data_IF_789657541357
#
_entry.id   IF_789657541357
#
_cell.length_a   1.000
_cell.length_b   1.000
_cell.length_c   1.000
_cell.angle_alpha   90.00
_cell.angle_beta   90.00
_cell.angle_gamma   90.00
#
_symmetry.space_group_name_H-M   'P 1'
#
loop_
_entity.id
_entity.type
_entity.pdbx_description
1 polymer ?
#
# COMPACT_ATOMS: atom_id res chain seq x y z
N UNK A 1 -4.22 -11.74 4.55
CA UNK A 1 -3.86 -11.04 5.62
C UNK A 1 -2.23 -10.97 5.74
N UNK A 2 -1.53 -12.19 5.17
CA UNK A 2 -0.12 -12.11 5.23
C UNK A 2 0.16 -10.67 4.50
N UNK A 3 -0.34 -10.15 3.05
CA UNK A 3 0.08 -9.09 2.58
C UNK A 3 0.33 -7.60 3.15
N UNK A 4 -0.27 -7.69 4.12
CA UNK A 4 -1.21 -6.34 4.56
C UNK A 4 -0.08 -6.16 5.79
N UNK A 5 0.27 -7.95 6.38
CA UNK A 5 1.98 -7.35 7.62
C UNK A 5 3.23 -7.22 6.71
N UNK A 6 3.23 -7.75 5.55
CA UNK A 6 4.69 -7.57 4.61
C UNK A 6 4.71 -6.03 4.71
N UNK A 7 3.11 -5.69 3.75
CA UNK A 7 3.78 -4.03 3.99
C UNK A 7 3.58 -2.89 4.65
N UNK A 8 2.67 -3.18 6.52
CA UNK A 8 3.34 -2.65 7.37
C UNK A 8 4.40 -2.93 7.46
N UNK A 9 5.45 -4.22 7.86
CA UNK A 9 6.49 -4.45 8.47
C UNK A 9 8.08 -3.54 7.43
N UNK A 10 7.63 -3.60 5.82
CA UNK A 10 8.55 -2.51 4.89
C UNK A 10 8.28 -1.01 5.35
N UNK A 11 7.10 -0.76 5.97
CA UNK A 11 6.75 0.62 5.61
C UNK A 11 7.73 0.91 7.34
N UNK A 12 7.60 -0.03 7.94
CA UNK A 12 8.60 0.78 9.61
C UNK A 12 9.65 0.34 9.56
N UNK A 13 10.03 -0.53 9.04
CA UNK A 13 12.03 -0.66 8.16
C UNK A 13 12.22 0.57 8.08
N UNK A 14 11.48 1.26 6.70
CA UNK A 14 11.73 2.79 5.99
C UNK A 14 12.10 3.86 7.26
N UNK A 15 10.88 3.62 8.43
CA UNK A 15 10.48 4.59 9.30
C UNK A 15 11.30 4.23 10.32
N UNK A 16 11.83 3.42 10.40
CA UNK A 16 12.96 2.96 11.66
C UNK A 16 14.72 3.30 10.98
N UNK A 17 14.91 3.00 9.70
CA UNK A 17 16.07 3.53 9.10
C UNK A 17 16.16 5.11 9.10
N UNK A 18 15.33 5.89 8.92
CA UNK A 18 15.60 7.44 8.70
C UNK A 18 15.38 7.97 9.95
N UNK A 19 14.42 7.44 11.34
CA UNK A 19 14.97 7.38 12.48
C UNK A 19 16.11 7.34 13.07
N UNK A 20 16.79 6.07 13.13
CA UNK A 20 18.23 5.99 13.34
C UNK A 20 18.82 7.21 12.34
N UNK A 21 19.01 7.68 11.52
CA UNK A 21 19.63 8.00 10.63
C UNK A 21 19.78 9.95 11.09
N UNK A 22 17.83 10.33 11.80
CA UNK A 22 17.98 11.63 12.47
C UNK A 22 18.96 11.51 13.47
N UNK A 23 18.46 10.27 14.81
CA UNK A 23 19.53 10.38 15.78
C UNK A 23 20.94 9.96 15.59
N UNK A 24 21.22 9.67 14.52
CA UNK A 24 23.06 9.71 14.52
C UNK A 24 23.06 11.06 13.71
N UNK A 25 22.39 11.56 13.08
CA UNK A 25 22.34 13.18 12.32
C UNK A 25 22.74 14.18 13.90
N UNK A 26 21.86 13.77 14.78
CA UNK A 26 21.61 14.71 16.01
C UNK A 26 22.39 14.80 16.84
N UNK A 27 23.49 13.36 17.12
CA UNK A 27 24.14 12.84 17.82
C UNK A 27 25.41 13.62 17.52
N UNK A 28 25.83 13.96 16.50
CA UNK A 28 26.80 14.65 15.55
C UNK A 28 26.59 16.03 15.66
N UNK A 29 25.23 16.35 16.04
CA UNK A 29 25.47 18.01 16.51
C UNK A 29 25.52 18.72 17.64
N UNK A 30 25.93 17.38 18.63
CA UNK A 30 25.65 17.64 20.38
C UNK A 30 27.04 18.04 20.33
N UNK A 31 27.43 19.08 20.62
CA UNK A 31 28.36 19.89 21.04
C UNK A 31 29.25 18.53 22.39
N UNK A 32 30.83 18.29 21.92
CA UNK A 32 31.42 17.54 23.11
C UNK A 32 31.93 19.17 23.77
N UNK A 33 31.71 19.25 25.08
CA UNK A 33 32.26 20.19 26.02
C UNK A 33 32.37 21.46 25.62
N UNK A 34 31.66 22.93 26.24
CA UNK A 34 32.44 23.77 25.96
C UNK A 34 33.04 24.10 27.27
N UNK A 35 33.94 23.54 27.38
CA UNK A 35 34.97 23.95 28.66
C UNK A 35 36.39 24.26 28.52
N UNK A 36 35.83 26.00 28.53
CA UNK A 36 37.65 26.42 28.40
C UNK A 36 38.12 27.90 27.44
N UNK A 37 37.26 29.01 27.18
CA UNK A 37 38.27 30.07 26.71
C UNK A 37 37.47 30.28 25.44
N UNK A 38 36.63 31.62 25.55
CA UNK A 38 35.88 32.58 24.95
C UNK A 38 35.57 33.27 23.62
N UNK A 39 36.55 33.87 23.95
CA UNK A 39 36.82 35.18 23.45
C UNK A 39 37.86 35.23 21.70
N UNK A 40 38.28 34.43 21.12
CA UNK A 40 38.98 33.71 19.56
C UNK A 40 38.28 32.94 18.90
N UNK A 41 37.26 32.19 19.62
CA UNK A 41 36.54 30.90 18.93
C UNK A 41 35.01 31.07 18.51
N UNK A 42 34.59 32.13 18.01
CA UNK A 42 33.34 32.67 17.44
C UNK A 42 33.19 32.61 16.39
N UNK A 43 34.04 32.77 15.13
CA UNK A 43 34.70 32.66 13.95
C UNK A 43 34.55 31.75 13.19
N UNK A 44 34.88 30.86 14.26
CA UNK A 44 35.69 29.75 13.85
C UNK A 44 34.12 28.26 14.19
N UNK A 45 33.55 28.91 15.20
CA UNK A 45 32.23 27.96 15.58
C UNK A 45 30.99 28.35 14.41
N UNK A 46 30.63 29.50 14.00
CA UNK A 46 30.13 29.59 13.51
C UNK A 46 30.34 29.11 11.57
N UNK A 47 31.24 28.78 10.97
CA UNK A 47 31.73 28.44 10.21
C UNK A 47 31.81 26.68 10.10
N UNK A 48 32.40 26.45 11.58
CA UNK A 48 31.91 25.13 12.13
C UNK A 48 30.96 24.25 11.71
N UNK A 49 29.41 25.29 12.29
CA UNK A 49 28.48 24.99 12.20
C UNK A 49 27.60 25.07 11.08
N UNK A 50 28.07 26.13 10.45
CA UNK A 50 27.55 26.36 9.33
C UNK A 50 27.90 24.93 8.08
N UNK A 51 29.26 24.40 8.26
CA UNK A 51 29.74 23.69 7.37
C UNK A 51 29.02 21.95 8.05
N UNK A 52 28.73 21.67 8.82
CA UNK A 52 27.84 21.01 9.60
C UNK A 52 26.25 20.89 9.09
N UNK A 53 25.89 21.58 9.11
CA UNK A 53 24.11 22.50 8.44
C UNK A 53 23.89 22.28 6.73
N UNK A 54 25.18 22.42 6.47
CA UNK A 54 24.98 22.08 4.52
C UNK A 54 25.64 20.38 4.42
N UNK A 55 26.35 20.04 5.24
CA UNK A 55 26.67 18.68 5.07
C UNK A 55 25.51 17.94 5.48
N UNK A 56 24.83 17.72 6.61
CA UNK A 56 24.02 17.35 6.81
C UNK A 56 22.17 17.53 5.66
N UNK A 57 22.49 18.59 5.68
CA UNK A 57 21.67 18.85 4.60
C UNK A 57 21.48 18.81 3.57
N UNK A 58 22.87 18.36 2.84
CA UNK A 58 23.02 17.39 1.55
C UNK A 58 22.84 15.49 1.68
N UNK A 59 22.96 15.18 2.88
CA UNK A 59 23.03 14.08 3.44
C UNK A 59 21.62 13.77 3.35
N UNK A 60 20.50 14.36 3.49
CA UNK A 60 19.69 13.82 3.87
C UNK A 60 18.64 14.31 2.55
N UNK A 61 19.07 14.89 1.44
CA UNK A 61 18.49 15.01 0.54
C UNK A 61 18.28 14.45 -0.72
N UNK A 62 19.67 13.53 -0.63
CA UNK A 62 19.85 12.13 -1.07
C UNK A 62 18.79 11.04 -0.82
N UNK A 63 18.28 10.55 -0.09
CA UNK A 63 16.71 9.36 0.78
C UNK A 63 15.50 10.32 0.17
N UNK A 64 15.58 12.00 -0.03
CA UNK A 64 14.18 12.79 -0.47
C UNK A 64 14.20 12.02 -2.20
N UNK A 65 15.28 12.85 -2.56
CA UNK A 65 15.15 12.36 -4.42
C UNK A 65 15.50 11.10 -4.29
N UNK A 66 15.65 10.29 -3.75
CA UNK A 66 15.80 8.74 -4.07
C UNK A 66 14.28 8.15 -4.21
N UNK A 67 13.11 8.69 -2.66
CA UNK A 67 11.92 8.03 -2.41
C UNK A 67 11.32 8.97 -3.37
N UNK A 68 11.34 10.43 -4.20
CA UNK A 68 10.63 10.88 -4.96
C UNK A 68 10.91 9.84 -5.83
N UNK A 69 11.80 9.81 -6.88
CA UNK A 69 11.84 8.98 -8.08
C UNK A 69 11.08 7.56 -7.87
N UNK A 70 11.50 7.18 -7.23
CA UNK A 70 10.37 5.83 -6.69
C UNK A 70 9.13 5.79 -6.84
N UNK A 71 8.45 6.74 -6.10
CA UNK A 71 7.11 7.37 -5.90
C UNK A 71 6.66 7.55 -7.26
N UNK A 72 7.35 8.31 -7.50
CA UNK A 72 6.92 9.18 -9.55
C UNK A 72 7.05 7.78 -10.56
N UNK A 73 8.26 7.17 -10.56
CA UNK A 73 8.00 5.10 -11.04
C UNK A 73 6.86 4.83 -10.68
N UNK A 74 6.88 4.13 -9.29
CA UNK A 74 5.64 3.59 -9.42
C UNK A 74 4.34 4.31 -8.95
N UNK A 75 4.03 5.12 -9.29
CA UNK A 75 2.53 5.42 -10.32
C UNK A 75 2.64 5.64 -11.50
N UNK A 76 3.84 6.04 -12.24
CA UNK A 76 3.50 5.87 -13.29
C UNK A 76 4.26 4.57 -14.50
N UNK A 77 4.06 3.07 -13.26
CA UNK A 77 4.25 2.06 -13.53
C UNK A 77 2.85 1.77 -14.43
N UNK A 78 2.82 1.49 -15.72
CA UNK A 78 2.00 0.91 -16.55
C UNK A 78 1.82 -0.70 -15.93
N UNK A 79 0.49 -1.18 -15.71
CA UNK A 79 -0.13 -2.23 -15.26
C UNK A 79 0.45 -3.58 -16.92
N UNK A 80 0.59 -4.22 -16.27
CA UNK A 80 0.94 -5.11 -17.47
C UNK A 80 -0.24 -6.28 -17.13
N UNK A 81 -0.65 -6.74 -18.35
CA UNK A 81 -2.09 -7.19 -18.54
C UNK A 81 -1.44 -8.63 -18.00
N UNK A 82 -0.48 -8.87 -18.71
CA UNK A 82 -0.20 -10.31 -18.50
C UNK A 82 0.28 -11.24 -16.90
N UNK A 83 0.24 -10.03 -15.97
CA UNK A 83 0.49 -10.09 -14.55
C UNK A 83 -1.12 -10.87 -14.05
N UNK A 84 -2.37 -10.61 -14.25
CA UNK A 84 -3.38 -10.77 -14.50
C UNK A 84 -4.06 -12.15 -15.04
N UNK A 85 -5.13 -12.55 -14.63
CA UNK A 85 -5.92 -13.79 -15.01
C UNK A 85 -7.32 -12.97 -15.09
N UNK A 86 -7.91 -13.56 -16.50
CA UNK A 86 -9.79 -13.05 -16.46
C UNK A 86 -10.49 -14.23 -16.59
N UNK A 87 -11.41 -14.35 -15.47
CA UNK A 87 -12.42 -14.65 -14.97
C UNK A 87 -13.82 -15.14 -15.74
N UNK A 88 -13.45 -15.68 -16.54
CA UNK A 88 -14.92 -15.26 -17.03
C UNK A 88 -16.48 -15.46 -16.61
N UNK A 89 -16.38 -16.47 -15.59
CA UNK A 89 -17.75 -16.40 -14.65
C UNK A 89 -17.99 -15.31 -13.88
N UNK A 90 -17.19 -14.47 -13.64
CA UNK A 90 -17.32 -13.02 -12.75
C UNK A 90 -17.12 -11.67 -13.60
N UNK A 91 -16.53 -12.02 -14.52
CA UNK A 91 -16.15 -10.81 -15.50
C UNK A 91 -15.34 -10.21 -15.11
N UNK A 92 -14.52 -10.43 -14.00
CA UNK A 92 -13.21 -9.58 -13.32
C UNK A 92 -11.94 -10.27 -13.57
N UNK A 93 -10.90 -9.59 -13.69
CA UNK A 93 -9.47 -9.71 -13.50
C UNK A 93 -8.77 -10.43 -12.26
N UNK A 94 -7.95 -11.46 -12.20
CA UNK A 94 -7.47 -11.50 -10.73
C UNK A 94 -5.81 -11.35 -11.30
N UNK A 95 -5.34 -10.80 -10.26
CA UNK A 95 -3.89 -10.44 -9.95
C UNK A 95 -3.08 -11.54 -10.10
N UNK A 96 -2.08 -12.25 -10.61
CA UNK A 96 -1.44 -13.67 -10.22
C UNK A 96 -1.27 -13.75 -8.81
N UNK A 97 -0.40 -12.95 -8.45
CA UNK A 97 0.74 -12.89 -7.14
C UNK A 97 0.09 -12.73 -6.18
N UNK A 98 -1.05 -11.76 -5.90
CA UNK A 98 -1.62 -11.18 -4.80
C UNK A 98 -2.95 -11.61 -4.43
N UNK A 99 -3.72 -12.89 -5.72
CA UNK A 99 -4.71 -12.42 -5.82
C UNK A 99 -6.11 -11.91 -5.46
N UNK A 100 -5.93 -10.46 -5.82
CA UNK A 100 -6.86 -9.33 -5.22
C UNK A 100 -7.45 -9.45 -6.97
N UNK A 101 -8.72 -9.08 -6.97
CA UNK A 101 -9.87 -9.03 -8.04
C UNK A 101 -9.47 -7.43 -8.30
N UNK A 102 -9.72 -6.81 -9.56
CA UNK A 102 -9.63 -5.93 -10.47
C UNK A 102 -10.81 -5.87 -11.31
N UNK A 103 -11.44 -4.57 -11.64
CA UNK A 103 -12.54 -4.32 -12.32
C UNK A 103 -11.86 -4.27 -14.01
N UNK A 104 -12.14 -5.43 -14.65
CA UNK A 104 -11.96 -5.41 -15.65
C UNK A 104 -11.87 -4.01 -16.85
N UNK A 105 -13.14 -3.35 -16.64
CA UNK A 105 -13.03 -1.87 -17.37
C UNK A 105 -11.99 -0.75 -16.91
N UNK A 106 -11.43 -1.32 -15.68
CA UNK A 106 -10.69 0.00 -15.14
C UNK A 106 -9.09 -0.26 -15.70
N UNK A 107 -9.10 -1.77 -15.51
CA UNK A 107 -7.69 -2.69 -15.59
C UNK A 107 -7.50 -2.06 -17.08
N UNK A 108 -8.42 -2.39 -17.99
CA UNK A 108 -7.43 -2.13 -19.55
C UNK A 108 -7.32 -0.65 -19.85
N UNK A 109 -7.81 0.72 -18.87
CA UNK A 109 -7.34 1.64 -18.79
C UNK A 109 -6.42 1.57 -18.33
N UNK A 110 -5.30 1.14 -17.94
CA UNK A 110 -4.45 1.08 -16.91
C UNK A 110 -4.60 2.11 -15.53
N UNK A 111 -5.97 1.39 -15.09
CA UNK A 111 -6.23 2.32 -13.60
C UNK A 111 -6.82 1.05 -12.69
N UNK A 112 -5.64 1.19 -11.71
CA UNK A 112 -5.43 0.18 -10.73
C UNK A 112 -6.94 0.49 -9.60
N UNK A 113 -8.34 -0.64 -9.97
CA UNK A 113 -9.07 -0.41 -9.23
C UNK A 113 -9.36 -1.86 -8.65
N UNK A 114 -8.94 -1.97 -7.64
CA UNK A 114 -9.68 -3.44 -6.93
C UNK A 114 -11.09 -3.26 -6.81
N UNK A 115 -11.79 -4.28 -6.12
CA UNK A 115 -13.12 -4.73 -6.37
C UNK A 115 -13.18 -4.82 -4.78
N UNK A 116 -14.44 -4.29 -3.88
CA UNK A 116 -15.08 -4.36 -2.63
C UNK A 116 -15.93 -5.65 -3.00
N UNK A 117 -15.56 -6.67 -1.88
CA UNK A 117 -17.06 -7.48 -1.56
C UNK A 117 -17.96 -6.93 -1.09
N UNK A 118 -18.84 -7.26 -1.42
CA UNK A 118 -20.26 -7.05 -1.10
C UNK A 118 -20.99 -8.29 -0.76
N UNK A 119 -22.09 -8.27 0.08
CA UNK A 119 -23.05 -9.35 0.05
C UNK A 119 -23.29 -10.40 -0.86
N UNK A 120 -23.72 -9.14 -1.98
CA UNK A 120 -24.38 -9.58 -3.43
C UNK A 120 -23.49 -9.32 -4.50
N UNK A 121 -22.27 -9.34 -4.15
CA UNK A 121 -21.42 -9.38 -5.51
C UNK A 121 -20.12 -8.45 -4.97
N UNK A 122 -19.64 -7.82 -5.88
CA UNK A 122 -17.98 -7.48 -5.74
C UNK A 122 -18.69 -5.29 -6.49
N UNK A 123 -18.30 -4.85 -6.31
CA UNK A 123 -18.18 -3.40 -6.70
C UNK A 123 -16.77 -2.47 -6.73
N UNK A 124 -17.19 -2.15 -7.95
CA UNK A 124 -15.44 -1.49 -8.63
C UNK A 124 -15.47 -0.16 -7.44
N UNK A 125 -13.95 -0.10 -6.58
CA UNK A 125 -13.54 1.07 -6.17
C UNK A 125 -13.39 2.65 -6.32
N UNK A 126 -13.05 2.65 -7.64
CA UNK A 126 -13.02 3.69 -8.58
C UNK A 126 -14.18 4.57 -8.46
N UNK A 127 -13.96 5.51 -8.19
CA UNK A 127 -15.29 6.52 -8.07
C UNK A 127 -16.19 6.44 -9.53
N UNK A 128 -15.00 7.10 -10.65
CA UNK A 128 -15.92 6.90 -12.24
C UNK A 128 -16.50 5.99 -12.65
N UNK A 129 -15.84 4.70 -12.30
CA UNK A 129 -16.53 3.58 -12.74
C UNK A 129 -17.22 3.10 -12.31
N UNK A 130 -17.70 2.66 -11.22
CA UNK A 130 -18.34 2.48 -10.05
C UNK A 130 -19.82 0.87 -10.44
N UNK A 131 -18.91 0.35 -11.40
CA UNK A 131 -19.32 -0.94 -12.04
C UNK A 131 -19.57 -2.54 -10.76
N UNK A 132 -21.04 -2.67 -10.45
CA UNK A 132 -21.34 -4.01 -10.40
C UNK A 132 -21.21 -5.19 -10.62
N UNK A 133 -20.67 -5.97 -10.39
CA UNK A 133 -20.36 -7.62 -10.59
C UNK A 133 -21.13 -8.50 -9.86
N UNK A 134 -22.75 -9.36 -10.38
CA UNK A 134 -23.07 -10.09 -9.56
C UNK A 134 -22.65 -11.53 -9.71
N UNK A 135 -21.77 -11.46 -8.71
CA UNK A 135 -21.23 -12.76 -8.13
C UNK A 135 -22.88 -13.42 -7.41
N UNK A 136 -22.97 -15.23 -8.40
CA UNK A 136 -23.57 -15.72 -7.86
C UNK A 136 -22.66 -16.29 -6.38
N UNK A 137 -22.31 -15.64 -5.09
CA UNK A 137 -22.30 -16.03 -3.88
C UNK A 137 -23.14 -17.31 -3.56
N UNK A 138 -22.80 -18.58 -4.16
CA UNK A 138 -23.59 -19.57 -4.09
C UNK A 138 -22.26 -19.74 -2.04
N UNK A 139 -22.97 -19.06 -1.37
CA UNK A 139 -23.17 -19.61 0.38
C UNK A 139 -23.04 -21.24 -0.19
N UNK A 140 -21.65 -21.78 0.40
CA UNK A 140 -21.34 -22.57 0.38
C UNK A 140 -22.42 -23.64 1.80
N UNK A 141 -23.08 -23.94 1.45
CA UNK A 141 -23.67 -24.94 2.49
C UNK A 141 -23.55 -24.56 3.76
N UNK A 142 -24.85 -23.79 4.49
CA UNK A 142 -25.14 -24.21 5.77
C UNK A 142 -25.89 -25.37 5.56
N UNK A 143 -25.34 -26.66 6.38
CA UNK A 143 -26.11 -27.91 7.03
C UNK A 143 -27.10 -27.97 7.60
N UNK A 144 -28.22 -26.68 7.37
CA UNK A 144 -29.49 -26.84 7.94
C UNK A 144 -30.21 -28.10 7.40
N UNK A 145 -29.99 -29.33 8.73
CA UNK A 145 -30.93 -29.99 8.42
C UNK A 145 -32.13 -29.75 9.23
N UNK A 146 -33.19 -29.32 8.42
CA UNK A 146 -34.84 -29.51 8.19
C UNK A 146 -35.13 -30.11 7.50
N UNK A 147 -35.37 -31.62 7.30
CA UNK A 147 -36.60 -32.65 6.31
C UNK A 147 -37.84 -31.77 6.57
N UNK A 148 -38.47 -30.90 6.22
CA UNK A 148 -39.55 -30.56 5.84
C UNK A 148 -39.99 -31.47 4.92
N UNK A 149 -41.11 -32.37 5.44
CA UNK A 149 -41.54 -33.66 4.62
C UNK A 149 -42.94 -32.81 4.71
N UNK A 150 -43.17 -32.34 3.17
CA UNK A 150 -44.85 -32.04 2.94
C UNK A 150 -45.04 -33.47 1.82
N UNK A 151 -45.83 -34.02 2.63
CA UNK A 151 -46.86 -34.86 2.22
C UNK A 151 -47.71 -34.20 0.80
N UNK A 152 -47.60 -35.38 0.13
CA UNK A 152 -48.18 -35.25 -1.03
C UNK A 152 -50.16 -35.32 -0.45
N UNK A 153 -50.92 -34.54 -1.06
CA UNK A 153 -52.01 -35.26 -1.95
C UNK A 153 -52.74 -35.05 -3.14
N UNK A 154 -53.35 -36.00 -3.82
CA UNK A 154 -53.50 -35.71 -5.05
C UNK A 154 -54.33 -35.12 -6.24
N UNK A 155 -53.79 -35.71 -7.41
CA UNK A 155 -54.90 -35.68 -8.50
C UNK A 155 -56.28 -35.00 -8.74
N UNK A 156 -56.44 -34.53 -9.76
CA UNK A 156 -57.52 -34.48 -10.77
C UNK A 156 -57.27 -33.85 -12.04
N UNK A 157 -58.15 -34.32 -12.97
CA UNK A 157 -58.56 -33.58 -14.30
C UNK A 157 -57.02 -33.27 -15.34
#
# INVERSE_FOLDING_TARGET
>A
MIQSVIKIWIKNKILLSVLILCLFLLGLLWPLDPAHSLIKTISLLETQLLVKLLVSGFLLSIPLITAMIILYKSNNAKINIDDYDFNEETGLYTHKKTKIKYCTSCLLKNISSPVAVLSNGWRCQYKECNKFYTGLVLTADIPSGRRVIHKGIPIDS
#
